data_IF_855772453627
#
_entry.id   IF_855772453627
#
_cell.length_a   1.000
_cell.length_b   1.000
_cell.length_c   1.000
_cell.angle_alpha   90.00
_cell.angle_beta   90.00
_cell.angle_gamma   90.00
#
_symmetry.space_group_name_H-M   'P 1'
#
loop_
_entity.id
_entity.type
_entity.pdbx_description
1 polymer ?
#
# COMPACT_ATOMS: atom_id res chain seq x y z
N UNK A 1 11.98 38.32 15.37
CA UNK A 1 11.15 37.94 16.95
C UNK A 1 10.47 36.80 17.12
N UNK A 2 10.82 35.64 17.95
CA UNK A 2 10.33 34.33 18.33
C UNK A 2 8.97 34.83 19.08
N UNK A 3 7.72 35.04 18.80
CA UNK A 3 6.67 35.49 19.35
C UNK A 3 6.28 33.73 20.64
N UNK A 4 5.43 35.00 21.66
CA UNK A 4 5.20 33.68 22.69
C UNK A 4 4.79 32.36 22.26
N UNK A 5 3.66 32.74 21.75
CA UNK A 5 3.06 31.94 21.48
C UNK A 5 3.94 30.45 20.34
N UNK A 6 4.94 31.20 19.50
CA UNK A 6 5.91 30.53 18.74
C UNK A 6 6.79 29.18 20.09
N UNK A 7 7.05 29.91 20.99
CA UNK A 7 8.13 29.11 22.32
C UNK A 7 7.19 28.11 22.48
N UNK A 8 5.71 28.76 23.02
CA UNK A 8 4.70 27.42 23.51
C UNK A 8 4.62 26.26 22.67
N UNK A 9 4.46 26.36 21.41
CA UNK A 9 4.37 25.54 20.65
C UNK A 9 5.94 24.91 20.20
N UNK A 10 6.61 25.26 20.23
CA UNK A 10 8.21 24.69 20.29
C UNK A 10 8.32 23.56 21.56
N UNK A 11 8.00 24.34 22.64
CA UNK A 11 8.09 23.13 23.86
C UNK A 11 6.52 22.43 23.94
N UNK A 12 5.63 21.83 23.07
CA UNK A 12 4.44 20.86 22.73
C UNK A 12 5.18 20.09 21.85
N UNK A 13 6.02 20.74 20.90
CA UNK A 13 6.75 19.67 19.98
C UNK A 13 7.65 18.60 20.58
N UNK A 14 8.78 19.68 21.84
CA UNK A 14 9.65 18.48 22.50
C UNK A 14 8.70 17.51 23.05
N UNK A 15 8.05 17.86 23.96
CA UNK A 15 7.30 16.89 24.60
C UNK A 15 6.69 15.76 23.55
N UNK A 16 5.80 16.33 22.29
CA UNK A 16 5.42 15.47 21.50
C UNK A 16 6.41 14.00 21.06
N UNK A 17 7.98 14.91 20.64
CA UNK A 17 9.27 14.23 20.35
C UNK A 17 9.54 13.26 21.39
N UNK A 18 9.58 13.50 22.78
CA UNK A 18 9.83 13.10 24.00
C UNK A 18 8.79 11.68 24.25
N UNK A 19 7.34 11.97 23.46
CA UNK A 19 6.59 10.68 23.51
C UNK A 19 6.58 9.56 22.84
N UNK A 20 7.51 9.71 22.23
CA UNK A 20 8.12 8.87 20.82
C UNK A 20 7.19 9.07 19.37
N UNK A 21 6.68 10.10 19.26
CA UNK A 21 6.01 10.98 17.83
C UNK A 21 6.53 9.85 16.30
N UNK A 22 5.29 8.93 16.19
CA UNK A 22 6.08 8.29 15.16
C UNK A 22 6.13 8.41 13.51
N UNK A 23 5.23 9.77 13.16
CA UNK A 23 4.95 10.78 12.09
C UNK A 23 6.54 11.12 11.98
N UNK A 24 7.23 11.48 12.65
CA UNK A 24 8.20 12.62 13.18
C UNK A 24 9.79 11.47 12.65
N UNK A 25 10.06 10.10 13.12
CA UNK A 25 10.88 8.94 12.91
C UNK A 25 10.59 8.76 11.31
N UNK A 26 9.24 8.83 10.85
CA UNK A 26 8.76 8.15 9.48
C UNK A 26 9.35 9.11 8.73
N UNK A 27 9.51 10.61 9.15
CA UNK A 27 9.12 11.35 8.37
C UNK A 27 10.89 11.90 7.55
N UNK A 28 11.76 11.33 8.63
CA UNK A 28 13.32 11.38 8.78
C UNK A 28 13.61 9.84 7.56
N UNK A 29 12.91 8.98 7.69
CA UNK A 29 13.37 7.82 6.73
C UNK A 29 12.96 7.89 5.45
N UNK A 30 12.41 9.27 4.75
CA UNK A 30 12.44 9.14 3.30
C UNK A 30 12.50 10.96 3.12
N UNK A 31 13.45 10.59 1.73
CA UNK A 31 13.17 11.92 1.18
C UNK A 31 12.27 12.19 0.52
N UNK A 32 11.78 13.23 0.54
CA UNK A 32 10.00 13.23 -0.06
C UNK A 32 10.47 14.11 -0.96
N UNK A 33 11.77 14.83 -1.38
CA UNK A 33 12.04 15.90 -2.69
C UNK A 33 11.81 15.15 -4.54
N UNK A 34 12.22 13.36 -4.13
CA UNK A 34 12.33 13.08 -5.77
C UNK A 34 11.06 12.52 -5.96
N UNK A 35 10.34 12.54 -4.84
CA UNK A 35 8.29 12.54 -5.13
C UNK A 35 7.60 13.82 -6.19
N UNK A 36 8.69 15.11 -5.74
CA UNK A 36 8.20 16.20 -6.31
C UNK A 36 8.26 16.22 -8.28
N UNK A 37 8.99 15.85 -8.70
CA UNK A 37 9.02 15.93 -10.27
C UNK A 37 7.62 15.03 -10.72
N UNK A 38 7.58 13.57 -9.76
CA UNK A 38 6.86 12.50 -10.14
C UNK A 38 5.10 13.27 -10.33
N UNK A 39 5.39 13.59 -9.11
CA UNK A 39 3.83 14.59 -8.69
C UNK A 39 3.46 15.64 -9.21
N UNK A 40 4.64 16.94 -9.67
CA UNK A 40 4.29 17.88 -10.31
C UNK A 40 4.28 17.54 -11.76
N UNK A 41 4.33 16.35 -12.49
CA UNK A 41 4.01 16.44 -13.89
C UNK A 41 2.25 15.82 -14.00
N UNK A 42 1.51 15.61 -13.16
CA UNK A 42 0.00 15.86 -13.06
C UNK A 42 -0.55 17.50 -13.10
N UNK A 43 0.20 18.64 -13.48
CA UNK A 43 -0.20 19.71 -13.30
C UNK A 43 0.15 20.55 -14.72
N UNK A 44 -0.80 20.36 -15.62
CA UNK A 44 0.05 21.01 -16.76
C UNK A 44 -0.33 22.22 -17.57
N UNK A 45 -1.46 23.17 -16.26
CA UNK A 45 -1.79 24.16 -16.18
C UNK A 45 -0.42 25.48 -15.78
N UNK A 46 0.00 25.31 -16.09
CA UNK A 46 0.98 26.66 -15.63
C UNK A 46 1.38 27.37 -16.92
N UNK A 47 0.29 28.26 -16.98
CA UNK A 47 0.58 28.82 -18.12
C UNK A 47 0.60 30.90 -17.66
N UNK A 48 0.83 31.54 -18.57
CA UNK A 48 1.61 32.83 -18.46
C UNK A 48 0.47 33.43 -17.72
N UNK A 49 -0.56 33.30 -18.18
CA UNK A 49 -2.11 34.02 -18.35
C UNK A 49 -2.95 33.78 -16.59
N UNK A 50 -1.54 33.42 -15.68
CA UNK A 50 -2.05 33.18 -14.17
C UNK A 50 -3.43 31.87 -14.24
N UNK A 51 -3.45 32.04 -12.69
CA UNK A 51 -4.16 30.85 -12.52
C UNK A 51 -4.05 30.57 -10.72
N UNK A 52 -4.84 29.76 -10.20
CA UNK A 52 -4.88 29.71 -9.12
C UNK A 52 -3.55 28.10 -9.09
N UNK A 53 -2.56 28.69 -7.96
CA UNK A 53 -1.51 27.70 -8.20
C UNK A 53 -1.81 26.54 -6.71
N UNK A 54 -1.50 25.61 -7.49
CA UNK A 54 -1.52 24.36 -6.86
C UNK A 54 -0.99 23.98 -5.60
N UNK A 55 -1.86 23.46 -4.68
CA UNK A 55 -1.13 22.94 -3.14
C UNK A 55 0.71 22.47 -3.45
N UNK A 56 0.64 22.22 -2.51
CA UNK A 56 1.92 22.03 -2.44
C UNK A 56 2.58 20.68 -2.70
N UNK A 57 2.79 20.03 -3.37
CA UNK A 57 2.20 18.23 -4.05
C UNK A 57 3.05 17.45 -3.14
N UNK A 58 4.09 17.49 -2.13
CA UNK A 58 4.91 16.93 -1.07
C UNK A 58 3.87 17.06 -0.30
N UNK A 59 3.13 18.16 0.18
CA UNK A 59 2.37 18.53 1.40
C UNK A 59 0.73 17.38 1.17
N UNK A 60 0.08 17.36 -0.51
CA UNK A 60 -1.04 16.53 -0.85
C UNK A 60 -0.28 14.97 -0.48
N UNK A 61 0.90 14.90 -0.89
CA UNK A 61 1.43 13.14 -0.59
C UNK A 61 1.26 12.82 0.62
N UNK A 62 1.98 13.64 1.51
CA UNK A 62 1.90 13.21 2.91
C UNK A 62 0.59 13.58 3.40
N UNK A 63 -0.53 14.40 3.08
CA UNK A 63 -2.01 13.84 3.45
C UNK A 63 -2.19 12.30 3.17
N UNK A 64 -1.84 11.80 1.93
CA UNK A 64 -2.39 10.60 1.45
C UNK A 64 -2.02 9.39 2.68
N UNK A 65 -0.63 9.72 2.51
CA UNK A 65 -0.21 9.09 3.96
C UNK A 65 -0.50 9.13 5.32
N UNK A 66 -0.70 9.75 5.43
CA UNK A 66 -1.61 10.41 7.12
C UNK A 66 -3.37 9.77 6.89
N UNK A 67 -3.59 9.71 5.51
CA UNK A 67 -4.86 9.04 5.31
C UNK A 67 -4.97 7.44 5.47
N UNK A 68 -4.07 6.56 5.25
CA UNK A 68 -3.97 5.73 4.79
C UNK A 68 -3.04 5.12 5.92
N UNK A 69 -2.14 5.82 6.60
CA UNK A 69 -1.89 5.63 8.51
C UNK A 69 -2.74 5.16 9.58
N UNK A 70 -3.40 6.18 9.15
CA UNK A 70 -4.34 6.09 10.02
C UNK A 70 -5.84 5.68 9.82
N UNK A 71 -5.88 4.99 8.85
CA UNK A 71 -6.88 4.68 8.15
C UNK A 71 -8.28 5.83 8.01
N UNK A 72 -7.61 6.87 7.83
CA UNK A 72 -8.86 8.34 8.01
C UNK A 72 -9.86 8.45 6.76
N UNK A 73 -11.16 8.48 6.64
CA UNK A 73 -12.02 9.20 5.19
C UNK A 73 -11.66 10.52 5.12
N UNK A 74 -11.71 11.31 3.83
CA UNK A 74 -11.61 12.41 3.09
C UNK A 74 -11.73 13.66 4.26
N UNK A 75 -13.52 13.47 5.06
CA UNK A 75 -13.44 14.95 5.84
C UNK A 75 -12.85 14.94 6.88
N UNK A 76 -12.97 13.52 7.41
CA UNK A 76 -11.87 13.56 8.78
C UNK A 76 -10.46 13.02 8.52
N UNK A 77 -9.38 13.27 7.67
CA UNK A 77 -8.36 13.86 7.41
C UNK A 77 -8.37 15.48 7.54
N UNK A 78 -8.74 15.63 6.56
CA UNK A 78 -9.13 17.17 6.61
C UNK A 78 -9.09 17.98 7.89
N UNK A 79 -10.09 17.46 8.87
CA UNK A 79 -10.54 18.01 10.44
C UNK A 79 -9.30 17.42 11.07
N UNK A 80 -8.41 16.07 11.09
CA UNK A 80 -7.28 15.50 12.45
C UNK A 80 -6.40 16.76 11.31
N UNK A 81 -5.64 17.09 10.26
CA UNK A 81 -5.04 17.92 9.55
C UNK A 81 -4.99 19.37 10.24
N UNK A 82 -6.12 19.79 11.03
CA UNK A 82 -6.74 20.41 11.73
C UNK A 82 -6.02 21.23 13.00
N UNK A 83 -6.43 19.91 13.68
CA UNK A 83 -6.74 19.74 14.86
C UNK A 83 -5.24 19.36 15.74
N UNK A 84 -4.88 17.92 14.74
CA UNK A 84 -3.74 17.55 15.34
C UNK A 84 -2.07 18.32 15.00
N UNK A 85 -1.67 18.67 16.50
CA UNK A 85 -0.08 19.44 16.26
C UNK A 85 0.79 18.11 15.76
N UNK A 86 0.86 16.85 15.22
CA UNK A 86 1.62 15.95 14.90
C UNK A 86 1.63 15.65 13.95
N UNK A 87 0.51 16.08 12.93
CA UNK A 87 0.00 15.85 12.01
C UNK A 87 0.53 17.63 11.27
N UNK A 88 0.32 18.24 11.68
CA UNK A 88 0.80 20.06 11.25
C UNK A 88 2.07 19.60 10.61
N UNK A 89 2.54 19.28 11.93
CA UNK A 89 4.39 19.19 12.11
C UNK A 89 4.75 18.32 10.39
N UNK A 90 3.96 17.59 10.95
CA UNK A 90 4.72 16.08 9.44
C UNK A 90 4.16 16.31 7.82
N UNK A 91 3.06 17.87 7.69
CA UNK A 91 3.11 18.53 6.62
C UNK A 91 3.66 19.75 6.86
N UNK A 92 4.45 20.17 7.48
CA UNK A 92 5.77 21.52 7.41
C UNK A 92 4.87 22.66 7.63
N UNK A 93 4.01 22.14 8.51
CA UNK A 93 3.15 23.78 9.06
C UNK A 93 2.69 24.73 8.13
N UNK A 94 1.73 24.04 7.02
CA UNK A 94 1.19 25.02 6.01
C UNK A 94 0.30 25.78 6.88
N UNK A 95 0.11 27.20 6.28
CA UNK A 95 -0.88 28.14 6.58
C UNK A 95 -2.66 27.64 6.13
N UNK A 96 -2.96 26.68 5.37
CA UNK A 96 -3.96 26.09 5.10
C UNK A 96 -3.82 24.89 4.69
N UNK A 97 -4.98 24.34 5.01
CA UNK A 97 -5.41 22.98 5.19
C UNK A 97 -6.07 22.46 4.00
N UNK A 98 -6.16 21.90 2.84
CA UNK A 98 -6.83 21.43 2.10
C UNK A 98 -8.02 21.08 2.35
N UNK A 99 -9.11 20.81 1.79
CA UNK A 99 -10.23 20.37 1.97
C UNK A 99 -10.36 18.92 1.82
N UNK A 100 -10.97 18.52 1.64
CA UNK A 100 -11.53 16.89 1.55
C UNK A 100 -11.76 16.45 -0.50
N UNK A 101 -12.60 17.74 -0.45
CA UNK A 101 -13.03 17.68 -2.20
C UNK A 101 -11.57 17.58 -2.80
N UNK A 102 -10.77 18.95 -2.07
CA UNK A 102 -9.15 18.83 -2.79
C UNK A 102 -8.02 17.54 -3.23
N UNK A 103 -8.12 16.80 -1.62
CA UNK A 103 -7.53 15.68 -1.45
C UNK A 103 -8.19 14.98 -2.45
N UNK A 104 -9.39 14.34 -2.36
CA UNK A 104 -10.06 13.25 -3.21
C UNK A 104 -9.39 13.46 -4.87
N UNK A 105 -9.85 14.71 -5.21
CA UNK A 105 -9.26 15.23 -6.56
C UNK A 105 -7.61 14.93 -6.70
N UNK A 106 -6.62 15.36 -5.77
CA UNK A 106 -5.45 14.73 -6.11
C UNK A 106 -5.09 13.07 -6.54
N UNK A 107 -5.58 12.49 -5.14
CA UNK A 107 -5.84 11.02 -5.19
C UNK A 107 -6.06 10.67 -6.75
N UNK A 108 -7.45 11.31 -7.11
CA UNK A 108 -8.12 11.15 -8.78
C UNK A 108 -6.82 11.20 -9.84
N UNK A 109 -6.48 12.08 -9.60
CA UNK A 109 -5.34 12.49 -10.59
C UNK A 109 -4.26 11.87 -10.72
N UNK A 110 -3.46 11.28 -9.65
CA UNK A 110 -2.63 10.20 -9.88
C UNK A 110 -3.13 9.19 -9.46
N UNK A 111 -4.18 8.39 -9.80
CA UNK A 111 -5.02 6.69 -10.58
C UNK A 111 -5.54 7.11 -11.92
N UNK A 112 -5.97 8.40 -11.99
CA UNK A 112 -5.72 8.81 -14.24
C UNK A 112 -4.71 8.16 -14.80
N UNK A 113 -3.27 9.10 -14.25
CA UNK A 113 -2.66 9.23 -14.83
C UNK A 113 -1.37 7.73 -14.44
N UNK A 114 -1.87 6.79 -13.84
CA UNK A 114 -0.96 5.88 -13.49
C UNK A 114 0.80 5.90 -12.75
N UNK A 115 0.68 7.26 -12.02
CA UNK A 115 1.62 7.48 -11.32
C UNK A 115 2.12 6.64 -10.34
N UNK A 116 0.98 5.41 -10.15
CA UNK A 116 1.33 4.43 -8.83
C UNK A 116 3.22 3.67 -9.17
N UNK A 117 3.29 3.48 -10.19
CA UNK A 117 4.75 2.82 -10.33
C UNK A 117 6.06 3.52 -10.23
N UNK A 118 5.88 5.13 -10.71
CA UNK A 118 6.85 5.63 -10.25
C UNK A 118 6.95 6.24 -9.05
N UNK A 119 6.40 6.64 -8.34
CA UNK A 119 5.76 6.93 -6.76
C UNK A 119 6.22 5.52 -6.45
N UNK A 120 5.97 4.43 -6.15
CA UNK A 120 6.81 3.30 -5.88
C UNK A 120 7.87 2.78 -6.34
N UNK A 121 8.39 2.61 -7.49
CA UNK A 121 9.75 2.89 -7.83
C UNK A 121 10.58 3.27 -7.29
N UNK A 122 10.32 4.97 -7.06
CA UNK A 122 11.25 5.93 -6.12
C UNK A 122 11.41 5.48 -4.51
N UNK A 123 10.06 4.79 -4.20
CA UNK A 123 10.00 3.84 -2.18
C UNK A 123 11.36 2.91 -2.79
N UNK A 124 11.33 2.20 -3.89
CA UNK A 124 12.08 1.05 -3.80
C UNK A 124 13.58 1.40 -3.82
N UNK A 125 13.56 2.36 -4.75
CA UNK A 125 14.81 3.21 -5.12
C UNK A 125 15.49 3.57 -3.53
N UNK A 126 15.16 4.28 -2.84
CA UNK A 126 15.61 4.13 -1.71
C UNK A 126 15.61 3.46 -0.33
N UNK A 127 14.62 2.50 -0.27
CA UNK A 127 15.17 1.22 0.33
C UNK A 127 16.62 0.84 0.09
N UNK A 128 16.40 0.74 -1.19
CA UNK A 128 18.04 -0.20 -1.62
C UNK A 128 19.26 0.79 -1.70
N UNK A 129 18.91 1.84 -1.73
CA UNK A 129 19.99 2.95 -1.35
C UNK A 129 20.52 2.83 0.46
N UNK A 130 19.08 2.53 1.36
CA UNK A 130 19.69 2.22 2.72
C UNK A 130 20.34 1.09 2.62
N UNK A 131 20.61 0.08 1.92
CA UNK A 131 21.40 -1.14 1.76
C UNK A 131 20.26 -2.31 2.29
N UNK A 132 19.06 -2.13 2.06
CA UNK A 132 17.90 -2.85 2.41
C UNK A 132 17.42 -3.82 0.80
N UNK A 133 18.75 -4.38 0.56
CA UNK A 133 18.78 -5.53 -0.75
C UNK A 133 18.29 -6.83 -0.45
N UNK A 134 17.24 -6.95 -1.93
CA UNK A 134 17.35 -8.84 -1.53
C UNK A 134 18.72 -9.48 -1.96
N UNK A 135 18.10 -10.05 -0.37
CA UNK A 135 19.37 -11.13 -0.12
C UNK A 135 19.12 -13.01 0.04
N UNK A 136 17.56 -13.14 0.55
CA UNK A 136 17.37 -14.33 1.24
C UNK A 136 16.32 -14.67 0.73
N UNK A 137 15.78 -14.17 -0.92
CA UNK A 137 14.90 -14.56 -1.94
C UNK A 137 13.40 -14.13 -1.25
N UNK A 138 12.62 -14.27 -1.92
CA UNK A 138 10.95 -13.52 -1.93
C UNK A 138 10.19 -14.29 -1.32
N UNK A 139 9.07 -13.79 -1.16
CA UNK A 139 7.62 -14.84 -0.85
C UNK A 139 6.66 -14.18 -1.36
N UNK A 140 6.15 -14.85 -2.51
CA UNK A 140 5.03 -14.40 -3.39
C UNK A 140 3.82 -15.01 -2.52
N UNK A 141 2.54 -14.12 -2.45
CA UNK A 141 1.81 -14.63 -1.70
C UNK A 141 0.28 -14.12 -2.01
N UNK A 142 -1.25 -13.89 -2.04
CA UNK A 142 -1.87 -13.40 -2.04
C UNK A 142 -3.25 -13.30 -0.82
N UNK A 143 -3.91 -12.23 -0.79
CA UNK A 143 -5.19 -11.39 0.02
C UNK A 143 -6.13 -11.04 -0.45
N UNK A 144 -7.49 -11.32 -0.40
CA UNK A 144 -8.58 -10.92 -0.41
C UNK A 144 -9.03 -9.80 0.10
N UNK A 145 -9.27 -8.61 -0.39
CA UNK A 145 -9.82 -7.27 -0.14
C UNK A 145 -11.30 -7.12 -0.49
N UNK A 146 -11.77 -6.96 0.60
CA UNK A 146 -13.19 -6.91 0.51
C UNK A 146 -13.79 -6.17 -0.44
N UNK A 147 -14.60 -5.84 -1.38
CA UNK A 147 -15.05 -4.86 -1.40
C UNK A 147 -16.78 -4.17 -1.22
N UNK A 148 -17.76 -3.45 -1.21
CA UNK A 148 -19.02 -2.95 -0.97
C UNK A 148 -19.61 -3.95 -2.01
N UNK A 149 -20.65 -4.34 -1.87
CA UNK A 149 -22.00 -5.19 -2.91
C UNK A 149 -22.68 -4.11 -3.14
N UNK A 150 -22.81 -3.33 -2.84
CA UNK A 150 -23.96 -2.07 -2.67
C UNK A 150 -26.03 -3.45 -2.70
N UNK A 151 -26.79 -2.38 -2.75
CA UNK A 151 -27.52 -2.62 -2.75
C UNK A 151 -27.90 -2.92 -4.73
N UNK A 152 -27.82 -3.78 -5.25
CA UNK A 152 -28.46 -4.29 -6.29
C UNK A 152 -29.97 -4.02 -6.77
N UNK A 153 -30.29 -2.85 -7.42
CA UNK A 153 -31.84 -3.07 -7.51
C UNK A 153 -31.78 -3.65 -8.94
N UNK A 154 -32.68 -4.72 -9.20
CA UNK A 154 -33.36 -5.56 -10.47
C UNK A 154 -33.66 -4.56 -11.24
N UNK A 155 -34.45 -3.55 -11.19
CA UNK A 155 -34.09 -2.91 -12.31
C UNK A 155 -33.60 -1.65 -12.59
N UNK A 156 -32.22 -1.42 -12.08
CA UNK A 156 -31.17 -0.55 -12.26
C UNK A 156 -30.38 -0.83 -13.50
N UNK A 157 -30.19 -0.54 -14.30
CA UNK A 157 -28.59 -0.18 -15.60
C UNK A 157 -27.78 -0.65 -14.89
N UNK A 158 -26.99 -1.70 -14.85
CA UNK A 158 -25.56 -2.25 -14.94
C UNK A 158 -24.56 -1.86 -15.74
N UNK A 159 -23.20 -1.52 -15.63
CA UNK A 159 -22.07 -0.48 -15.90
C UNK A 159 -21.98 0.25 -15.68
N UNK A 160 -20.99 1.42 -16.64
CA UNK A 160 -20.86 2.01 -16.07
C UNK A 160 -21.45 3.58 -16.10
N UNK A 161 -23.16 3.51 -16.64
CA UNK A 161 -23.91 4.37 -16.26
C UNK A 161 -24.56 4.39 -15.18
N UNK A 162 -24.34 3.17 -14.27
CA UNK A 162 -25.09 2.61 -12.94
C UNK A 162 -24.42 4.03 -11.96
N UNK A 163 -25.52 4.59 -11.57
CA UNK A 163 -24.88 5.26 -10.17
C UNK A 163 -25.03 4.63 -8.85
N UNK A 164 -24.92 3.50 -9.33
CA UNK A 164 -24.36 2.94 -7.47
C UNK A 164 -23.04 3.36 -6.95
N UNK A 165 -22.90 2.80 -5.50
CA UNK A 165 -21.84 2.52 -4.52
C UNK A 165 -21.25 1.42 -4.77
N UNK A 166 -22.44 0.54 -6.01
CA UNK A 166 -21.29 -1.09 -5.75
C UNK A 166 -19.92 -0.67 -6.72
N UNK A 167 -18.97 -1.19 -5.94
CA UNK A 167 -17.62 -1.62 -7.00
C UNK A 167 -17.91 -2.29 -8.35
N UNK A 168 -17.69 -1.47 -9.34
CA UNK A 168 -17.96 -1.95 -10.61
C UNK A 168 -17.52 -2.94 -11.07
N UNK A 169 -16.04 -2.96 -10.79
CA UNK A 169 -15.38 -4.23 -11.54
C UNK A 169 -14.70 -5.22 -9.97
N UNK A 170 -15.65 -5.19 -9.19
CA UNK A 170 -15.27 -6.15 -7.86
C UNK A 170 -15.70 -7.33 -8.49
N UNK A 171 -15.79 -8.87 -8.35
CA UNK A 171 -15.98 -9.89 -8.84
C UNK A 171 -15.67 -10.70 -7.82
N UNK A 172 -16.88 -12.09 -7.99
CA UNK A 172 -16.98 -12.65 -6.88
C UNK A 172 -15.49 -13.79 -6.91
N UNK A 173 -15.50 -14.30 -5.85
CA UNK A 173 -14.52 -15.76 -5.74
C UNK A 173 -14.60 -16.55 -4.62
N UNK A 174 -14.02 -17.37 -4.58
CA UNK A 174 -14.88 -18.70 -3.22
C UNK A 174 -13.24 -19.18 -2.62
N UNK A 175 -12.79 -19.26 -1.65
CA UNK A 175 -11.87 -19.79 -0.14
C UNK A 175 -12.81 -20.33 1.01
N UNK A 176 -12.32 -21.08 1.01
CA UNK A 176 -12.67 -22.61 1.59
C UNK A 176 -14.70 -22.27 2.33
N UNK A 177 -14.86 -22.43 1.09
CA UNK A 177 -16.78 -22.88 1.16
C UNK A 177 -17.33 -21.44 1.55
N UNK A 178 -16.35 -19.79 1.66
CA UNK A 178 -16.76 -18.64 2.11
C UNK A 178 -16.72 -17.99 0.90
N UNK A 179 -17.96 -17.37 -0.21
CA UNK A 179 -17.65 -16.17 -1.14
C UNK A 179 -17.37 -14.98 -0.91
N UNK A 180 -16.21 -14.48 -1.53
CA UNK A 180 -15.67 -12.77 -1.25
C UNK A 180 -16.07 -11.77 -2.51
N UNK A 181 -16.48 -10.56 -2.25
CA UNK A 181 -16.71 -9.59 -3.19
C UNK A 181 -15.63 -9.03 -3.19
N UNK A 182 -15.09 -8.69 -4.28
CA UNK A 182 -13.59 -7.32 -4.68
C UNK A 182 -12.73 -7.83 -5.31
N UNK A 183 -11.84 -7.92 -4.57
CA UNK A 183 -10.59 -7.59 -5.25
C UNK A 183 -9.49 -8.31 -4.72
N UNK A 184 -7.98 -8.81 -5.13
CA UNK A 184 -7.25 -9.50 -4.70
C UNK A 184 -5.90 -8.34 -4.30
N UNK A 185 -5.32 -8.79 -3.55
CA UNK A 185 -3.73 -7.92 -3.31
C UNK A 185 -2.70 -8.89 -3.42
N UNK A 186 -2.18 -9.07 -4.69
CA UNK A 186 -0.76 -10.23 -5.11
C UNK A 186 0.32 -9.13 -4.59
N UNK A 187 1.23 -9.86 -3.91
CA UNK A 187 2.32 -9.38 -2.84
C UNK A 187 3.70 -10.18 -3.27
N UNK A 188 4.77 -9.93 -3.32
CA UNK A 188 6.06 -10.80 -3.72
C UNK A 188 7.18 -9.26 -2.24
N UNK A 189 7.17 -10.59 -1.52
CA UNK A 189 7.89 -10.05 -0.06
C UNK A 189 9.36 -10.29 -0.20
N UNK A 190 10.30 -9.50 0.35
CA UNK A 190 11.55 -9.63 0.71
C UNK A 190 11.74 -10.57 2.24
N UNK A 191 11.93 -11.77 1.75
CA UNK A 191 11.99 -12.34 2.77
C UNK A 191 12.84 -12.08 3.69
N UNK A 192 14.13 -11.74 4.10
CA UNK A 192 14.88 -10.91 5.28
C UNK A 192 14.19 -9.81 5.65
N UNK A 193 13.72 -8.55 5.11
CA UNK A 193 13.27 -7.79 6.03
C UNK A 193 11.73 -7.63 6.00
N UNK A 194 11.45 -8.42 5.34
CA UNK A 194 10.05 -8.55 5.23
C UNK A 194 8.98 -6.92 4.12
N UNK A 195 10.07 -6.51 3.50
CA UNK A 195 9.27 -5.10 2.84
C UNK A 195 9.16 -5.84 1.41
N UNK A 196 7.43 -4.73 1.19
CA UNK A 196 7.07 -5.28 -0.16
C UNK A 196 7.95 -4.80 -1.03
N UNK A 197 8.04 -5.65 -2.27
CA UNK A 197 8.90 -5.29 -3.10
C UNK A 197 8.14 -5.11 -4.38
N UNK A 198 6.78 -6.12 -4.45
CA UNK A 198 6.42 -5.67 -5.89
C UNK A 198 5.19 -5.92 -5.68
N UNK A 199 4.08 -5.19 -6.08
CA UNK A 199 2.32 -5.91 -6.02
C UNK A 199 1.44 -5.59 -7.29
N UNK A 200 0.42 -6.35 -6.91
CA UNK A 200 -0.93 -6.11 -8.30
C UNK A 200 -1.88 -6.37 -7.90
N UNK A 201 -2.63 -5.35 -7.88
CA UNK A 201 -4.31 -5.86 -7.83
C UNK A 201 -5.13 -5.93 -9.01
N UNK A 202 -5.98 -7.58 -8.82
CA UNK A 202 -6.59 -7.59 -9.27
C UNK A 202 -8.56 -7.98 -8.96
N UNK A 203 -9.24 -8.11 -10.02
CA UNK A 203 -10.11 -8.66 -9.74
C UNK A 203 -10.64 -10.55 -9.19
N UNK A 204 -11.07 -10.35 -7.98
CA UNK A 204 -11.16 -11.47 -7.08
C UNK A 204 -11.14 -12.99 -7.58
N UNK A 205 -12.19 -12.61 -8.60
CA UNK A 205 -11.88 -13.91 -9.73
C UNK A 205 -10.78 -14.18 -10.55
N UNK A 206 -9.50 -13.46 -10.94
CA UNK A 206 -8.36 -13.74 -11.35
C UNK A 206 -7.58 -15.01 -10.40
N UNK A 207 -7.36 -15.72 -11.02
CA UNK A 207 -6.66 -17.12 -10.25
C UNK A 207 -4.93 -16.31 -9.87
N UNK A 208 -5.09 -17.09 -8.86
CA UNK A 208 -3.78 -17.10 -7.73
C UNK A 208 -2.49 -16.62 -8.87
N UNK A 209 -2.20 -17.82 -9.53
CA UNK A 209 -0.95 -18.37 -10.53
C UNK A 209 -1.26 -17.87 -11.93
N UNK A 210 -1.94 -16.70 -12.06
CA UNK A 210 -1.88 -15.93 -13.32
C UNK A 210 -1.33 -14.93 -13.24
N UNK A 211 -0.74 -14.52 -11.94
CA UNK A 211 0.00 -13.14 -11.60
C UNK A 211 1.25 -13.56 -11.29
N UNK A 212 2.19 -13.37 -11.70
CA UNK A 212 3.96 -13.81 -11.14
C UNK A 212 4.34 -12.44 -11.08
N UNK A 213 4.82 -12.11 -10.25
CA UNK A 213 5.49 -10.88 -9.59
C UNK A 213 6.72 -11.47 -9.23
N UNK A 214 7.38 -12.50 -9.62
CA UNK A 214 9.00 -12.89 -9.59
C UNK A 214 9.49 -12.12 -10.45
N UNK A 215 11.16 -12.00 -10.47
CA UNK A 215 11.88 -11.59 -11.50
C UNK A 215 13.27 -12.60 -11.74
N UNK A 216 14.08 -12.79 -12.75
CA UNK A 216 14.83 -13.88 -13.04
C UNK A 216 15.67 -13.65 -12.35
N UNK A 217 16.43 -14.83 -11.22
CA UNK A 217 17.56 -15.12 -10.69
C UNK A 217 17.19 -14.65 -9.36
N UNK A 218 16.11 -14.75 -8.93
CA UNK A 218 15.36 -14.63 -7.79
C UNK A 218 14.83 -16.01 -7.25
N UNK A 219 14.69 -16.34 -6.28
CA UNK A 219 14.41 -17.58 -5.23
C UNK A 219 12.83 -17.14 -4.31
N UNK A 220 11.37 -17.82 -5.11
CA UNK A 220 10.28 -17.50 -4.91
C UNK A 220 9.83 -18.49 -4.41
N UNK A 221 9.28 -18.20 -2.78
CA UNK A 221 8.53 -19.38 -2.15
C UNK A 221 7.11 -19.02 -1.96
N UNK A 222 6.55 -20.10 -2.66
CA UNK A 222 4.87 -19.98 -3.44
C UNK A 222 4.18 -20.49 -2.45
N UNK A 223 2.68 -21.02 -2.49
CA UNK A 223 1.69 -21.54 -1.54
C UNK A 223 1.37 -22.75 -3.14
N UNK A 224 0.77 -23.77 -2.52
CA UNK A 224 -0.12 -24.47 -3.41
C UNK A 224 -0.97 -24.07 -4.69
N UNK A 225 -1.10 -23.11 -4.34
CA UNK A 225 -1.94 -22.24 -5.25
C UNK A 225 -1.34 -21.88 -6.44
N UNK A 226 0.04 -22.16 -6.29
CA UNK A 226 0.65 -21.80 -7.52
C UNK A 226 1.28 -22.83 -8.71
N UNK A 227 0.84 -24.45 -7.88
CA UNK A 227 1.26 -25.51 -8.47
C UNK A 227 1.14 -25.38 -9.79
N UNK A 228 2.05 -26.08 -10.65
CA UNK A 228 2.07 -26.36 -12.32
C UNK A 228 2.44 -25.12 -12.88
N UNK A 229 2.34 -23.95 -12.34
CA UNK A 229 3.16 -22.52 -13.05
C UNK A 229 4.27 -21.88 -13.00
N UNK A 230 4.70 -22.07 -13.86
CA UNK A 230 6.48 -21.68 -14.10
C UNK A 230 6.41 -20.25 -13.41
N UNK A 231 7.67 -19.83 -12.38
CA UNK A 231 7.98 -18.46 -11.97
C UNK A 231 8.88 -18.04 -13.18
N UNK A 232 9.11 -16.57 -13.49
CA UNK A 232 10.25 -15.97 -13.85
C UNK A 232 11.33 -16.27 -13.43
N UNK A 233 11.38 -16.21 -12.03
CA UNK A 233 12.23 -16.97 -10.93
C UNK A 233 12.12 -18.07 -11.17
N UNK A 234 13.41 -19.06 -9.85
CA UNK A 234 13.43 -20.03 -9.22
C UNK A 234 12.27 -20.06 -8.30
N UNK A 235 10.99 -21.26 -8.74
CA UNK A 235 10.25 -21.47 -8.60
C UNK A 235 10.24 -22.37 -7.10
N UNK A 236 10.45 -21.85 -5.50
CA UNK A 236 10.04 -23.27 -5.13
C UNK A 236 8.40 -22.92 -4.21
N UNK A 237 8.10 -23.14 -5.26
CA UNK A 237 6.55 -23.82 -4.63
C UNK A 237 6.03 -24.83 -3.83
N UNK A 238 5.15 -25.10 -3.11
CA UNK A 238 4.56 -26.04 -2.64
C UNK A 238 4.02 -27.53 -3.29
N UNK A 239 4.03 -28.04 -3.41
CA UNK A 239 3.52 -29.69 -4.03
C UNK A 239 2.43 -29.68 -3.59
N UNK A 240 1.25 -30.31 -4.18
CA UNK A 240 -0.42 -30.59 -4.27
C UNK A 240 -0.85 -32.05 -4.76
N UNK A 241 -1.26 -32.32 -3.92
CA UNK A 241 -1.87 -33.81 -3.86
C UNK A 241 -2.65 -33.92 -5.31
N UNK A 242 -2.70 -34.69 -6.19
CA UNK A 242 -3.53 -34.79 -7.55
C UNK A 242 -4.28 -36.26 -6.88
N UNK A 243 -5.64 -36.31 -7.76
CA UNK A 243 -6.39 -37.07 -7.34
C UNK A 243 -5.54 -39.10 -7.76
N UNK A 244 -5.44 -39.62 -6.74
CA UNK A 244 -5.09 -40.96 -7.25
C UNK A 244 -3.24 -40.63 -6.43
N UNK A 245 -3.08 -39.57 -6.59
CA UNK A 245 -1.29 -39.31 -6.04
C UNK A 245 -1.11 -38.68 -4.91
N UNK A 246 -1.34 -39.41 -3.43
CA UNK A 246 -0.96 -38.71 -2.37
C UNK A 246 0.55 -38.07 -2.84
N UNK A 247 0.99 -36.89 -1.84
CA UNK A 247 2.51 -36.35 -1.39
C UNK A 247 3.40 -37.74 -0.98
N UNK A 248 4.11 -37.72 -1.73
CA UNK A 248 5.17 -38.86 -0.56
C UNK A 248 5.96 -37.93 0.68
N UNK A 249 6.64 -38.96 1.40
CA UNK A 249 7.42 -38.32 2.56
C UNK A 249 8.47 -36.94 2.14
N UNK A 250 9.02 -37.26 1.07
CA UNK A 250 10.14 -35.92 0.67
C UNK A 250 9.49 -34.47 0.64
N UNK A 251 8.12 -34.81 -0.45
CA UNK A 251 6.83 -33.59 -0.64
C UNK A 251 6.51 -33.23 0.22
N UNK A 252 6.23 -33.80 1.27
CA UNK A 252 5.96 -33.22 2.63
C UNK A 252 6.83 -32.31 3.49
N UNK A 253 7.53 -32.87 3.46
CA UNK A 253 8.72 -32.28 4.08
C UNK A 253 9.72 -30.84 3.47
N UNK A 254 9.60 -31.51 2.18
CA UNK A 254 9.97 -29.79 1.17
C UNK A 254 8.58 -28.80 1.28
N UNK A 255 7.49 -29.38 1.21
CA UNK A 255 6.24 -28.36 2.06
C UNK A 255 6.36 -27.61 3.54
N UNK A 256 7.07 -28.45 4.47
CA UNK A 256 6.69 -27.85 5.28
C UNK A 256 8.41 -26.58 5.87
N UNK A 257 9.27 -27.28 5.03
CA UNK A 257 10.45 -26.15 4.74
C UNK A 257 9.72 -25.16 4.42
N UNK A 258 9.18 -24.94 2.97
CA UNK A 258 8.53 -23.76 2.20
C UNK A 258 7.59 -23.40 3.03
N UNK A 259 6.56 -23.59 3.75
CA UNK A 259 5.46 -22.81 4.85
C UNK A 259 6.74 -22.32 6.13
N UNK A 260 7.57 -22.60 6.29
CA UNK A 260 8.37 -22.12 7.34
C UNK A 260 8.88 -20.85 6.53
N UNK A 261 9.05 -20.45 5.47
CA UNK A 261 9.53 -19.73 4.50
C UNK A 261 8.96 -18.97 4.55
N UNK A 262 7.46 -18.83 4.40
CA UNK A 262 6.30 -18.51 4.18
C UNK A 262 5.84 -17.63 5.06
N UNK A 263 5.73 -17.87 6.45
CA UNK A 263 4.91 -17.36 7.99
C UNK A 263 6.01 -15.68 7.85
N UNK A 264 6.64 -14.98 7.10
CA UNK A 264 6.26 -13.87 7.42
C UNK A 264 5.48 -12.78 6.23
N UNK A 265 4.85 -13.95 5.47
CA UNK A 265 3.78 -13.38 4.68
C UNK A 265 2.28 -12.81 5.76
N UNK A 266 2.41 -13.94 6.56
CA UNK A 266 1.10 -13.60 7.43
C UNK A 266 0.90 -12.49 8.24
N UNK A 267 2.26 -11.85 8.79
CA UNK A 267 2.60 -10.67 9.74
C UNK A 267 2.23 -9.76 8.51
N UNK A 268 2.40 -9.74 7.12
CA UNK A 268 2.48 -8.46 6.57
C UNK A 268 0.90 -8.23 6.72
N UNK A 269 0.33 -9.71 5.94
CA UNK A 269 -1.08 -9.02 5.99
C UNK A 269 -1.96 -9.03 7.02
N UNK A 270 -1.86 -9.14 8.22
CA UNK A 270 -1.96 -8.83 9.27
C UNK A 270 -1.78 -7.34 9.87
N UNK A 271 -0.84 -6.67 9.63
CA UNK A 271 -0.70 -4.93 9.84
C UNK A 271 -1.41 -5.10 8.81
N UNK A 272 -1.28 -4.87 7.32
CA UNK A 272 -1.97 -4.14 6.46
C UNK A 272 -3.54 -4.02 6.52
N UNK A 273 -4.27 -5.61 6.76
CA UNK A 273 -5.67 -5.50 6.66
C UNK A 273 -5.86 -4.25 8.46
N UNK A 274 -5.23 -5.09 9.14
CA UNK A 274 -5.49 -4.62 10.94
C UNK A 274 -4.96 -3.26 11.06
N UNK A 275 -3.54 -2.98 11.26
CA UNK A 275 -3.62 -1.40 10.84
C UNK A 275 -4.25 -0.77 9.98
N UNK A 276 -3.41 -1.04 8.79
CA UNK A 276 -4.00 0.00 8.23
C UNK A 276 -5.14 -0.32 7.54
N UNK A 277 -5.70 -1.09 7.37
CA UNK A 277 -7.48 -1.30 7.46
C UNK A 277 -7.61 -1.55 5.76
N UNK A 278 -6.73 -1.70 5.43
CA UNK A 278 -6.73 -2.21 3.96
C UNK A 278 -7.57 -3.72 3.56
N UNK A 279 -8.23 -4.49 4.32
CA UNK A 279 -8.94 -5.26 4.59
C UNK A 279 -10.11 -4.99 3.42
N UNK A 280 -10.82 -3.90 3.73
CA UNK A 280 -12.24 -3.72 2.60
C UNK A 280 -11.67 -2.58 2.25
N UNK A 281 -12.47 -1.80 1.47
CA UNK A 281 -12.58 -1.29 0.43
C UNK A 281 -13.83 -0.48 0.21
N UNK A 282 -13.52 1.03 0.08
CA UNK A 282 -14.83 1.65 -0.45
C UNK A 282 -15.22 2.47 -1.64
N UNK A 283 -13.74 2.56 -2.12
CA UNK A 283 -13.52 2.94 -3.39
C UNK A 283 -13.97 1.57 -4.58
N UNK A 284 -14.24 2.06 -5.79
CA UNK A 284 -15.09 1.63 -6.90
C UNK A 284 -14.52 0.43 -8.09
N UNK A 285 -13.45 1.20 -8.04
CA UNK A 285 -12.46 0.55 -9.76
C UNK A 285 -11.00 0.05 -9.25
N UNK A 286 -11.00 -1.03 -10.59
CA UNK A 286 -9.44 -1.31 -9.86
C UNK A 286 -8.15 -0.32 -9.86
N UNK A 287 -8.41 0.74 -10.36
CA UNK A 287 -7.46 1.99 -10.64
C UNK A 287 -7.07 2.70 -9.15
N UNK A 288 -8.28 3.03 -8.64
CA UNK A 288 -8.61 3.38 -7.46
C UNK A 288 -8.39 1.95 -6.46
N UNK A 289 -8.66 0.80 -6.28
CA UNK A 289 -8.04 0.08 -5.64
C UNK A 289 -6.93 -0.34 -5.53
N UNK A 290 -6.13 0.07 -7.05
CA UNK A 290 -4.39 -0.21 -7.11
C UNK A 290 -3.72 0.59 -6.41
N UNK A 291 -4.37 2.16 -6.34
CA UNK A 291 -3.67 3.18 -5.96
C UNK A 291 -4.00 3.33 -4.19
N UNK A 292 -4.98 2.80 -3.83
CA UNK A 292 -5.38 2.48 -2.17
C UNK A 292 -4.23 1.44 -1.86
N UNK A 293 -3.67 0.42 -2.20
CA UNK A 293 -2.94 -0.83 -1.95
C UNK A 293 -1.28 -0.30 -2.18
N UNK A 294 -1.50 0.58 -2.90
CA UNK A 294 0.01 1.56 -3.07
C UNK A 294 0.54 1.87 -1.93
N UNK A 295 -0.63 2.75 -1.96
CA UNK A 295 -0.51 3.71 -0.46
C UNK A 295 -0.72 2.90 0.75
N UNK A 296 -1.30 1.63 0.88
CA UNK A 296 -0.74 0.52 2.33
C UNK A 296 0.22 -0.27 1.86
N UNK A 297 0.92 -0.47 0.91
CA UNK A 297 2.24 -0.75 0.91
C UNK A 297 3.37 -0.13 1.35
N UNK A 298 2.75 0.90 0.61
CA UNK A 298 4.10 2.14 1.03
C UNK A 298 4.33 2.59 2.55
N UNK A 299 2.70 2.44 3.38
CA UNK A 299 2.75 3.14 4.60
C UNK A 299 3.27 1.49 5.39
N UNK A 300 3.30 0.67 4.83
CA UNK A 300 3.86 -0.49 5.39
C UNK A 300 5.02 -0.81 5.60
N UNK A 301 6.17 -0.51 4.07
CA UNK A 301 7.19 -0.48 4.14
C UNK A 301 7.93 0.85 5.11
N UNK A 302 6.89 1.83 5.33
CA UNK A 302 7.25 2.82 5.87
C UNK A 302 7.71 2.32 7.07
N UNK A 303 6.79 1.71 7.76
CA UNK A 303 6.67 0.94 9.16
C UNK A 303 7.60 -0.30 9.24
N UNK A 304 7.73 -1.02 8.54
CA UNK A 304 8.88 -2.01 8.59
C UNK A 304 10.29 -1.50 8.64
N UNK A 305 10.49 -0.38 7.91
CA UNK A 305 11.84 0.58 7.71
C UNK A 305 11.93 1.25 9.18
N UNK A 306 10.77 1.43 10.18
CA UNK A 306 11.48 2.16 11.61
C UNK A 306 11.36 1.05 12.62
N UNK A 307 10.51 -0.04 12.09
CA UNK A 307 10.90 -1.41 12.86
C UNK A 307 12.74 -1.62 12.72
N UNK A 308 12.80 -1.70 11.09
CA UNK A 308 14.49 -2.08 11.09
C UNK A 308 15.28 -1.64 11.52
N UNK A 309 15.26 0.52 11.71
CA UNK A 309 15.98 1.22 12.51
C UNK A 309 15.99 1.06 14.21
N UNK A 310 14.78 0.51 14.24
CA UNK A 310 14.62 0.54 16.31
C UNK A 310 15.59 -1.19 16.42
N UNK A 311 15.95 -2.17 15.42
CA UNK A 311 16.64 -2.94 15.38
C UNK A 311 17.89 -2.97 15.42
N UNK A 312 18.22 -1.64 14.75
CA UNK A 312 19.79 -1.29 14.34
C UNK A 312 20.09 -2.31 13.03
N UNK A 313 19.09 -2.28 12.36
CA UNK A 313 19.40 -3.08 10.83
C UNK A 313 19.79 -1.83 9.67
N UNK A 314 19.17 -0.87 10.11
CA UNK A 314 19.81 0.59 9.03
C UNK A 314 19.91 1.82 10.23
N UNK A 315 20.60 2.83 9.25
CA UNK A 315 20.87 3.98 9.96
C UNK A 315 19.69 4.74 10.42
#
# INVERSE_FOLDING_TARGET
MSTFSNFTLKQEYDRLIAAGDKLSEIDKLIDWNPFRPILQSMYTNRTDKGGRLENAVIMMFKMLVLQQWHGLSDPELERQCIDRISFRKFLGFPKRIPDDTTVWAFRERIAKLGLEEQIWGELQRQIDCRGLQIKKGMIQDVTFIVAVLGHANQDKLRGDEAKTRRSRDGNWSKKGGKSYFGYKLHTIIDKENELIRRFETTVASVHDSQVDLSEEGEVVYRDKGYFGVEAKGFAATMQRAVRGKPLNFRQIMRNDRISVQRMPCERVYAVTKGVFRAGKVMVTTVKRVNLKMMMTAFCFNLHQMRTLKRKKVIA
#
